data_IF_522923087075
#
_entry.id   IF_522923087075
#
_cell.length_a   1.000
_cell.length_b   1.000
_cell.length_c   1.000
_cell.angle_alpha   90.00
_cell.angle_beta   90.00
_cell.angle_gamma   90.00
#
_symmetry.space_group_name_H-M   'P 1'
#
loop_
_entity.id
_entity.type
_entity.pdbx_description
1 polymer ?
#
# COMPACT_ATOMS: atom_id res chain seq x y z
N UNK A 1 -3.12 -17.44 -0.19
CA UNK A 1 -3.40 -17.22 -1.89
C UNK A 1 -2.44 -16.26 -2.51
N UNK A 2 -1.98 -16.01 -3.80
CA UNK A 2 -1.04 -15.06 -4.81
C UNK A 2 -1.90 -13.89 -4.95
N UNK A 3 -2.83 -13.23 -4.55
CA UNK A 3 -3.99 -12.74 -4.74
C UNK A 3 -4.65 -11.52 -3.69
N UNK A 4 -4.27 -10.56 -3.56
CA UNK A 4 -4.51 -9.23 -2.50
C UNK A 4 -6.00 -9.40 -2.84
N UNK A 5 -6.54 -8.90 -1.53
CA UNK A 5 -8.32 -8.57 -1.64
C UNK A 5 -8.46 -7.05 -1.30
N UNK A 6 -8.82 -6.19 -1.99
CA UNK A 6 -9.29 -4.84 -1.62
C UNK A 6 -10.51 -5.16 -1.91
N UNK A 7 -11.54 -4.45 -0.89
CA UNK A 7 -12.93 -4.75 -0.42
C UNK A 7 -13.21 -2.78 -0.24
N UNK A 8 -13.86 -2.32 -1.49
CA UNK A 8 -13.96 -0.78 -1.35
C UNK A 8 -15.84 -0.83 -1.05
N UNK A 9 -16.33 0.22 -0.32
CA UNK A 9 -17.39 0.62 -0.31
C UNK A 9 -17.83 1.61 -1.48
N UNK A 10 -18.21 1.64 -2.35
CA UNK A 10 -18.64 2.40 -3.11
C UNK A 10 -20.80 3.03 -2.83
N UNK A 11 -20.76 4.63 -3.15
CA UNK A 11 -22.00 5.25 -3.44
C UNK A 11 -22.38 5.34 -4.18
N UNK A 12 -23.08 4.99 -4.99
CA UNK A 12 -24.09 5.38 -6.43
C UNK A 12 -24.97 5.86 -6.02
N UNK A 13 -25.05 7.39 -6.93
CA UNK A 13 -25.79 8.21 -7.33
C UNK A 13 -26.73 7.81 -8.57
N UNK A 14 -27.48 7.68 -8.68
CA UNK A 14 -28.95 7.88 -10.26
C UNK A 14 -28.94 9.19 -10.49
N UNK A 15 -28.95 9.55 -11.61
CA UNK A 15 -29.20 10.60 -12.58
C UNK A 15 -30.17 10.80 -13.27
N UNK A 16 -30.43 9.08 -13.05
CA UNK A 16 -31.92 8.87 -14.09
C UNK A 16 -32.66 7.83 -13.80
N UNK A 17 -33.44 8.05 -12.84
CA UNK A 17 -34.59 7.00 -12.21
C UNK A 17 -35.52 8.00 -11.43
N UNK A 18 -36.89 7.85 -11.68
CA UNK A 18 -37.89 8.35 -11.40
C UNK A 18 -38.33 8.67 -9.84
N UNK A 19 -37.39 7.62 -8.95
CA UNK A 19 -37.16 7.50 -7.73
C UNK A 19 -35.69 7.43 -6.97
N UNK A 20 -35.66 8.28 -7.08
CA UNK A 20 -33.90 8.77 -6.45
C UNK A 20 -33.67 8.14 -5.09
N UNK A 21 -33.65 6.54 -5.28
CA UNK A 21 -32.92 5.90 -4.41
C UNK A 21 -31.92 6.18 -4.95
N UNK A 22 -30.37 6.27 -4.03
CA UNK A 22 -29.30 6.16 -3.97
C UNK A 22 -29.12 4.78 -3.77
N UNK A 23 -27.71 3.80 -4.23
CA UNK A 23 -27.67 2.34 -3.56
C UNK A 23 -26.39 2.29 -3.39
N UNK A 24 -26.31 1.78 -2.64
CA UNK A 24 -24.34 1.02 -1.55
C UNK A 24 -24.46 -0.31 -2.15
N UNK A 25 -23.17 0.00 -2.97
CA UNK A 25 -22.17 -1.44 -2.87
C UNK A 25 -20.93 -1.80 -3.12
N UNK A 26 -20.32 -2.69 -2.48
CA UNK A 26 -19.43 -3.22 -2.01
C UNK A 26 -18.23 -3.98 -3.00
N UNK A 27 -17.30 -3.30 -3.84
CA UNK A 27 -16.99 -4.27 -4.63
C UNK A 27 -15.44 -4.45 -3.95
N UNK A 28 -15.74 -5.92 -4.58
CA UNK A 28 -14.18 -6.64 -4.11
C UNK A 28 -13.63 -6.84 -5.13
N UNK A 29 -11.90 -6.17 -4.80
CA UNK A 29 -10.71 -6.39 -6.18
C UNK A 29 -10.03 -7.39 -5.84
N UNK A 30 -9.81 -8.63 -6.70
CA UNK A 30 -8.74 -9.21 -6.70
C UNK A 30 -7.16 -9.07 -7.32
N UNK A 31 -5.92 -9.08 -6.79
CA UNK A 31 -5.18 -9.23 -7.91
C UNK A 31 -3.63 -8.81 -6.97
N UNK A 32 -2.62 -9.83 -8.29
CA UNK A 32 -1.60 -10.05 -7.69
C UNK A 32 -0.91 -8.77 -7.82
N UNK A 33 0.00 -8.33 -6.84
CA UNK A 33 0.57 -7.18 -6.64
C UNK A 33 2.34 -7.61 -7.15
N UNK A 34 2.27 -6.77 -8.14
CA UNK A 34 3.73 -6.64 -9.47
C UNK A 34 4.48 -5.48 -8.85
N UNK A 35 5.63 -5.95 -8.23
CA UNK A 35 6.82 -4.43 -8.21
C UNK A 35 7.71 -5.12 -9.67
N UNK A 36 7.71 -3.64 -9.87
CA UNK A 36 9.00 -2.75 -10.58
C UNK A 36 9.93 -2.36 -10.00
N UNK A 37 10.90 -3.31 -9.70
CA UNK A 37 11.93 -2.81 -8.87
C UNK A 37 12.72 -1.60 -9.77
N UNK A 38 12.91 -1.76 -10.69
CA UNK A 38 13.55 -0.57 -11.16
C UNK A 38 12.66 0.72 -11.39
N UNK A 39 11.66 1.08 -11.65
CA UNK A 39 11.03 2.18 -11.33
C UNK A 39 10.28 2.18 -10.15
N UNK A 40 10.36 1.77 -9.37
CA UNK A 40 10.26 1.68 -7.78
C UNK A 40 8.59 1.79 -7.87
N UNK A 41 7.64 1.13 -8.37
CA UNK A 41 6.20 0.94 -8.59
C UNK A 41 5.97 -0.38 -8.38
N UNK A 42 4.81 0.43 -7.52
CA UNK A 42 3.70 -1.49 -7.25
C UNK A 42 2.35 -1.62 -7.85
N UNK A 43 2.26 -2.11 -9.30
CA UNK A 43 0.77 -2.34 -9.44
C UNK A 43 -0.27 -3.96 -9.31
N UNK A 44 -1.08 -3.75 -9.36
CA UNK A 44 -2.00 -4.90 -8.74
C UNK A 44 -2.16 -5.92 -11.00
N UNK A 45 -1.59 -6.63 -10.92
CA UNK A 45 -1.71 -8.09 -12.14
C UNK A 45 -3.07 -8.85 -11.75
N UNK A 46 -3.45 -9.30 -13.17
CA UNK A 46 -4.78 -10.32 -12.89
C UNK A 46 -5.97 -10.15 -11.94
N UNK A 47 -6.42 -8.96 -12.35
CA UNK A 47 -7.20 -8.37 -11.63
C UNK A 47 -8.63 -8.59 -11.79
N UNK A 48 -9.42 -8.85 -10.90
CA UNK A 48 -10.79 -9.88 -10.94
C UNK A 48 -11.58 -8.42 -9.79
N UNK A 49 -13.03 -8.57 -10.33
CA UNK A 49 -13.92 -7.70 -9.25
C UNK A 49 -14.94 -8.59 -9.40
N UNK A 50 -15.75 -8.32 -8.70
CA UNK A 50 -17.46 -8.83 -8.04
C UNK A 50 -17.83 -7.23 -7.13
N UNK A 51 -19.07 -7.40 -7.46
CA UNK A 51 -19.80 -6.45 -6.89
C UNK A 51 -20.85 -7.20 -5.76
N UNK A 52 -20.65 -6.69 -4.73
CA UNK A 52 -21.76 -7.44 -3.58
C UNK A 52 -22.72 -5.99 -3.76
N UNK A 53 -23.92 -5.77 -3.61
CA UNK A 53 -24.94 -5.22 -3.46
C UNK A 53 -26.06 -5.64 -2.60
N UNK A 54 -26.81 -4.93 -1.37
CA UNK A 54 -28.41 -5.38 -1.24
C UNK A 54 -29.21 -4.78 -1.95
N UNK A 55 -29.19 -3.82 -3.00
CA UNK A 55 -29.61 -3.63 -4.28
C UNK A 55 -29.26 -4.09 -5.75
N UNK A 56 -28.70 -5.57 -5.72
CA UNK A 56 -28.58 -5.97 -6.80
C UNK A 56 -29.13 -6.52 -7.75
N UNK A 57 -30.29 -6.53 -7.14
CA UNK A 57 -31.92 -7.51 -7.95
C UNK A 57 -32.66 -6.23 -8.88
N UNK A 58 -31.93 -5.45 -9.39
CA UNK A 58 -32.45 -4.39 -10.45
C UNK A 58 -31.48 -4.14 -11.35
N UNK A 59 -32.31 -3.03 -12.50
CA UNK A 59 -31.57 -2.21 -13.08
C UNK A 59 -30.00 -2.24 -13.31
N UNK A 60 -30.37 -1.61 -12.15
CA UNK A 60 -28.38 -1.15 -11.58
C UNK A 60 -27.82 -1.83 -11.05
N UNK A 61 -28.28 -3.43 -10.58
CA UNK A 61 -27.42 -4.56 -10.88
C UNK A 61 -26.88 -5.14 -12.28
N UNK A 62 -27.64 -4.50 -13.25
CA UNK A 62 -27.35 -4.89 -14.64
C UNK A 62 -26.53 -3.94 -15.44
N UNK A 63 -26.31 -2.37 -15.47
CA UNK A 63 -25.77 -1.63 -15.28
C UNK A 63 -24.30 -1.77 -14.48
N UNK A 64 -24.34 -2.44 -13.59
CA UNK A 64 -22.83 -2.53 -12.65
C UNK A 64 -22.20 -3.51 -13.19
N UNK A 65 -22.85 -4.92 -13.52
CA UNK A 65 -21.98 -6.06 -14.68
C UNK A 65 -21.75 -5.21 -15.49
N UNK A 66 -22.18 -4.36 -16.25
CA UNK A 66 -21.83 -4.12 -17.91
C UNK A 66 -20.91 -3.51 -17.55
N UNK A 67 -20.40 -2.54 -16.29
CA UNK A 67 -19.28 -1.75 -16.36
C UNK A 67 -17.80 -2.55 -16.01
N UNK A 68 -18.57 -3.56 -15.12
CA UNK A 68 -16.84 -4.83 -14.57
C UNK A 68 -15.98 -4.61 -15.47
N UNK A 69 -15.70 -5.50 -16.34
CA UNK A 69 -14.41 -5.26 -17.75
C UNK A 69 -14.28 -3.85 -17.98
N UNK A 70 -14.68 -2.87 -17.91
CA UNK A 70 -13.75 -1.79 -17.74
C UNK A 70 -13.27 -0.86 -17.14
N UNK A 71 -14.61 -1.72 -15.96
CA UNK A 71 -13.17 -1.19 -14.32
C UNK A 71 -12.14 -2.16 -14.16
N UNK A 72 -11.88 -3.12 -14.56
CA UNK A 72 -11.10 -4.19 -14.75
C UNK A 72 -9.49 -3.76 -15.44
N UNK A 73 -10.33 -3.17 -16.46
CA UNK A 73 -9.24 -2.72 -17.47
C UNK A 73 -8.90 -1.21 -16.88
N UNK A 74 -9.42 -0.27 -16.59
CA UNK A 74 -9.38 0.80 -15.55
C UNK A 74 -8.10 0.81 -14.58
N UNK A 75 -8.61 -0.14 -13.60
CA UNK A 75 -7.98 -0.73 -12.38
C UNK A 75 -5.92 -0.96 -13.05
N UNK A 76 -6.37 -1.93 -13.82
CA UNK A 76 -4.68 -2.67 -14.27
C UNK A 76 -4.31 -1.70 -15.05
N UNK A 77 -4.63 -0.88 -15.55
CA UNK A 77 -3.88 0.14 -16.51
C UNK A 77 -3.79 1.48 -15.03
N UNK A 78 -4.34 1.92 -14.42
CA UNK A 78 -4.06 3.09 -13.70
C UNK A 78 -4.09 2.87 -12.14
N UNK A 79 -4.05 1.24 -11.49
CA UNK A 79 -3.45 1.11 -10.45
C UNK A 79 -2.24 0.96 -9.82
N UNK A 80 -1.51 1.98 -10.29
CA UNK A 80 -0.06 1.96 -10.65
C UNK A 80 0.08 2.99 -9.04
N UNK A 81 1.10 2.35 -8.05
CA UNK A 81 1.62 3.46 -6.69
C UNK A 81 2.97 3.40 -6.63
N UNK A 82 3.57 4.57 -6.58
CA UNK A 82 5.01 5.20 -7.40
C UNK A 82 5.06 4.64 -5.22
N UNK A 83 6.66 3.99 -5.58
CA UNK A 83 7.17 3.77 -4.09
C UNK A 83 7.99 4.85 -3.49
N UNK A 84 8.77 5.83 -4.62
CA UNK A 84 9.67 6.89 -3.98
C UNK A 84 8.96 7.88 -3.47
N UNK A 85 7.80 8.27 -3.26
CA UNK A 85 7.30 9.04 -1.58
C UNK A 85 7.42 8.36 -0.60
N UNK A 86 7.26 7.01 -0.50
CA UNK A 86 7.53 6.52 1.01
C UNK A 86 8.56 5.98 0.80
N UNK A 87 9.77 5.38 0.02
CA UNK A 87 11.11 5.43 0.13
C UNK A 87 11.62 6.92 1.09
N UNK A 88 11.12 8.43 0.45
CA UNK A 88 11.64 9.29 1.03
C UNK A 88 10.80 9.75 2.40
N UNK A 89 9.83 9.58 2.68
CA UNK A 89 9.44 9.54 4.30
C UNK A 89 9.60 8.51 5.02
N UNK A 90 10.14 7.19 4.68
CA UNK A 90 10.56 6.60 5.28
C UNK A 90 11.92 6.63 5.95
N UNK A 91 13.09 7.02 5.04
CA UNK A 91 14.37 7.67 5.07
C UNK A 91 14.41 8.83 6.15
N UNK A 92 13.45 9.90 6.21
CA UNK A 92 13.36 10.91 7.11
C UNK A 92 12.73 10.72 8.28
N UNK A 93 11.79 9.45 9.04
CA UNK A 93 11.42 8.87 10.01
C UNK A 93 12.70 8.49 10.44
N UNK A 94 13.65 7.56 9.56
CA UNK A 94 14.34 6.56 10.59
C UNK A 94 15.52 7.50 10.47
N UNK A 95 16.17 8.75 9.75
CA UNK A 95 17.20 9.61 10.08
C UNK A 95 16.60 10.48 11.61
N UNK A 96 15.55 10.60 11.77
CA UNK A 96 15.14 11.84 12.48
C UNK A 96 15.05 10.04 14.42
N UNK A 97 14.38 8.70 14.10
CA UNK A 97 14.77 8.19 15.21
C UNK A 97 16.10 7.79 15.70
N UNK A 98 16.81 7.78 14.45
CA UNK A 98 18.22 7.69 14.96
C UNK A 98 18.95 8.77 15.63
N UNK A 99 18.33 10.20 15.22
CA UNK A 99 19.19 11.22 15.39
C UNK A 99 18.29 11.55 17.43
N UNK A 100 16.83 11.17 17.40
CA UNK A 100 16.68 10.95 18.47
C UNK A 100 17.13 9.86 19.63
N UNK A 101 17.80 8.43 19.67
CA UNK A 101 18.56 8.46 19.72
C UNK A 101 19.76 8.27 20.76
N UNK A 102 20.68 9.44 19.61
CA UNK A 102 21.75 10.09 19.70
C UNK A 102 21.81 11.18 21.17
N UNK A 103 20.40 11.47 21.37
CA UNK A 103 20.15 12.69 22.11
C UNK A 103 19.81 12.07 23.52
N UNK A 104 19.21 10.83 23.99
CA UNK A 104 18.87 9.96 24.79
C UNK A 104 19.82 9.23 25.16
N UNK A 105 20.80 8.82 25.00
CA UNK A 105 21.71 7.41 25.64
C UNK A 105 22.80 8.60 26.59
N UNK A 106 23.34 8.76 27.47
CA UNK A 106 25.10 8.64 27.98
C UNK A 106 25.47 7.51 27.73
N UNK A 107 26.67 8.17 27.06
CA UNK A 107 27.85 7.06 26.95
C UNK A 107 28.23 6.34 26.06
N UNK A 108 26.78 6.47 24.81
CA UNK A 108 27.03 6.09 23.30
C UNK A 108 27.09 7.40 22.38
N UNK A 109 27.48 7.12 21.55
CA UNK A 109 27.48 8.76 20.51
C UNK A 109 27.37 7.49 19.03
N UNK A 110 26.12 7.36 18.51
CA UNK A 110 25.47 6.78 17.35
C UNK A 110 26.00 8.02 16.04
N UNK A 111 26.38 7.89 14.88
CA UNK A 111 26.16 8.66 13.82
C UNK A 111 25.92 7.42 12.75
N UNK A 112 24.88 7.62 12.10
CA UNK A 112 23.83 6.88 11.14
C UNK A 112 23.22 7.96 10.05
N UNK A 113 23.81 7.57 8.99
CA UNK A 113 23.51 8.17 7.69
C UNK A 113 22.62 7.09 6.84
N UNK A 114 21.07 7.17 6.28
CA UNK A 114 20.42 6.48 5.45
C UNK A 114 20.50 6.91 4.19
N UNK A 115 21.36 6.76 3.23
CA UNK A 115 21.36 7.29 1.65
C UNK A 115 20.45 6.77 0.67
N UNK A 116 19.54 5.49 1.01
CA UNK A 116 18.86 5.32 0.12
C UNK A 116 17.62 4.13 0.98
N UNK A 117 16.47 3.69 0.65
CA UNK A 117 15.61 2.48 0.87
C UNK A 117 15.20 2.58 -0.40
N UNK A 118 14.84 1.44 -0.75
CA UNK A 118 13.80 0.69 -1.67
C UNK A 118 13.16 -0.56 -1.16
N UNK A 119 11.65 -0.51 -2.15
CA UNK A 119 10.89 -1.76 -1.60
C UNK A 119 11.82 -3.12 -2.20
N UNK A 120 12.33 -3.85 -1.56
CA UNK A 120 12.95 -5.14 -2.28
C UNK A 120 11.62 -6.23 -3.13
N UNK A 121 11.09 -6.69 -1.96
CA UNK A 121 10.22 -7.73 -2.24
C UNK A 121 8.69 -7.26 -1.46
N UNK A 122 7.51 -7.65 -2.06
CA UNK A 122 6.32 -8.00 -1.28
C UNK A 122 5.79 -9.41 -1.19
N UNK A 123 5.66 -10.12 -0.39
CA UNK A 123 4.95 -11.20 -0.10
C UNK A 123 3.37 -11.14 1.30
N UNK A 124 2.81 -12.21 0.55
CA UNK A 124 1.76 -12.44 1.95
C UNK A 124 0.97 -14.04 1.64
N UNK A 125 0.08 -14.02 2.60
CA UNK A 125 -0.41 -15.28 2.98
C UNK A 125 -1.78 -14.64 3.72
N UNK A 126 -2.36 -15.83 4.09
CA UNK A 126 -3.76 -15.30 4.65
C UNK A 126 -4.00 -14.52 6.25
N UNK A 127 -2.56 -14.26 6.62
CA UNK A 127 -2.76 -13.61 8.20
C UNK A 127 -1.45 -12.27 7.80
N UNK A 128 -0.61 -12.83 6.90
CA UNK A 128 0.93 -12.02 7.00
C UNK A 128 0.92 -11.28 5.94
N UNK A 129 1.44 -9.83 5.89
CA UNK A 129 2.08 -9.43 5.18
C UNK A 129 3.50 -8.98 4.97
N UNK A 130 4.31 -9.70 4.34
CA UNK A 130 6.00 -9.62 4.18
C UNK A 130 6.30 -8.33 3.35
N UNK A 131 7.01 -7.53 3.89
CA UNK A 131 7.67 -6.34 3.22
C UNK A 131 9.06 -6.62 3.07
N UNK A 132 9.82 -6.00 2.42
CA UNK A 132 10.79 -6.48 2.45
C UNK A 132 11.56 -5.01 2.09
N UNK A 133 12.13 -4.84 2.97
CA UNK A 133 12.97 -3.19 2.30
C UNK A 133 14.58 -3.11 2.15
N UNK A 134 15.42 -2.69 1.05
CA UNK A 134 16.60 -2.47 1.11
C UNK A 134 17.00 -1.04 1.47
N UNK A 135 18.29 -1.21 2.60
CA UNK A 135 18.50 0.01 2.39
C UNK A 135 19.93 0.65 2.72
N UNK A 136 20.31 1.71 2.08
CA UNK A 136 21.83 1.47 1.70
C UNK A 136 22.25 2.69 2.42
N UNK A 137 22.88 2.99 3.64
CA UNK A 137 23.63 3.58 4.46
C UNK A 137 24.89 3.21 5.13
N UNK A 138 25.11 3.92 6.08
CA UNK A 138 26.94 4.18 7.14
C UNK A 138 25.61 4.28 8.85
N UNK A 139 26.99 3.36 9.11
CA UNK A 139 26.64 3.41 10.78
C UNK A 139 27.97 3.41 11.40
N UNK A 140 28.14 4.11 12.58
CA UNK A 140 29.46 4.10 13.69
C UNK A 140 28.95 4.13 14.71
N UNK A 141 29.20 3.39 15.62
CA UNK A 141 29.23 3.73 17.19
C UNK A 141 30.03 3.93 18.22
N UNK A 142 30.48 4.90 18.91
CA UNK A 142 31.37 4.66 19.96
C UNK A 142 30.73 5.22 21.12
N UNK A 143 31.28 3.83 22.21
CA UNK A 143 30.97 4.15 23.54
C UNK A 143 32.27 5.27 24.13
N UNK A 144 31.42 6.27 24.73
CA UNK A 144 31.88 6.89 25.76
C UNK A 144 31.83 7.51 27.04
N UNK A 145 31.02 6.87 27.55
CA UNK A 145 31.19 6.08 28.75
C UNK A 145 30.78 4.93 29.39
N UNK A 146 31.29 4.29 30.68
CA UNK A 146 30.63 2.70 30.63
C UNK A 146 30.22 2.90 31.61
N UNK A 147 29.46 1.97 31.87
CA UNK A 147 28.00 2.32 33.55
C UNK A 147 29.30 1.78 34.47
N UNK A 148 28.97 2.76 35.36
CA UNK A 148 29.36 2.41 37.02
C UNK A 148 29.31 0.74 37.40
N UNK A 149 30.00 0.35 37.46
CA UNK A 149 29.97 -1.15 38.55
C UNK A 149 29.53 -0.91 39.83
#
# INVERSE_FOLDING_TARGET
GDRLLISLLVHAKEKKSFFGLGAEATVHIWGRPRLDQAAQTLRLADVELAVESEAAFGLLGAAARAAIPHLQQALADRMVVDLKPFASNAQRKIAAAIADLQKNEEGIRVDADVTSIRLASIAFDSKTLRVVVETDGTIKAAVTALPAL
#
